data_IF_406664338893
#
_entry.id   IF_406664338893
#
_cell.length_a   1.000
_cell.length_b   1.000
_cell.length_c   1.000
_cell.angle_alpha   90.00
_cell.angle_beta   90.00
_cell.angle_gamma   90.00
#
_symmetry.space_group_name_H-M   'P 1'
#
loop_
_entity.id
_entity.type
_entity.pdbx_description
1 polymer ?
#
# COMPACT_ATOMS: atom_id res chain seq x y z
N UNK A 1 -7.38 -0.52 0.43
CA UNK A 1 -6.46 0.76 1.51
C UNK A 1 -5.70 1.67 0.08
N UNK A 2 -5.69 3.03 0.45
CA UNK A 2 -5.23 4.07 -0.83
C UNK A 2 -4.31 4.62 0.38
N UNK A 3 -3.72 5.88 -0.54
CA UNK A 3 -2.82 7.40 -0.67
C UNK A 3 -2.11 7.02 0.94
N UNK A 4 -1.65 6.26 1.05
CA UNK A 4 -0.92 5.95 1.92
C UNK A 4 0.81 6.66 1.87
N UNK A 5 1.76 7.05 3.05
CA UNK A 5 3.14 7.42 2.64
C UNK A 5 3.43 6.40 3.79
N UNK A 6 4.05 5.56 3.47
CA UNK A 6 5.02 4.25 4.88
C UNK A 6 6.68 4.27 4.27
N UNK A 7 7.28 5.09 5.30
CA UNK A 7 8.36 5.50 5.26
C UNK A 7 8.94 4.65 6.32
N UNK A 8 10.69 5.02 6.48
CA UNK A 8 11.47 4.88 7.23
C UNK A 8 10.97 3.40 7.98
N UNK A 9 11.26 2.34 7.06
CA UNK A 9 10.58 1.44 7.33
C UNK A 9 11.61 0.40 7.57
N UNK A 10 12.63 0.70 7.58
CA UNK A 10 14.02 -0.15 8.17
C UNK A 10 14.38 -1.48 7.43
N UNK A 11 14.10 -1.66 6.36
CA UNK A 11 13.86 -2.89 5.47
C UNK A 11 13.07 -3.96 5.83
N UNK A 12 12.42 -3.93 6.35
CA UNK A 12 10.61 -4.50 6.59
C UNK A 12 9.47 -4.70 5.92
N UNK A 13 8.77 -5.34 6.07
CA UNK A 13 8.04 -5.09 5.07
C UNK A 13 7.04 -3.89 4.86
N UNK A 14 6.49 -3.51 3.54
CA UNK A 14 5.45 -2.51 3.32
C UNK A 14 4.22 -2.54 3.76
N UNK A 15 3.93 -3.28 2.07
CA UNK A 15 2.55 -4.07 2.29
C UNK A 15 1.88 -4.99 2.57
N UNK A 16 1.48 -5.73 3.69
CA UNK A 16 1.62 -6.91 4.21
C UNK A 16 -0.52 -7.32 4.40
N UNK A 17 -0.68 -8.30 3.44
CA UNK A 17 -2.17 -8.95 3.57
C UNK A 17 -1.81 -10.30 4.79
N UNK A 18 -2.53 -10.67 5.50
CA UNK A 18 -2.34 -12.25 5.88
C UNK A 18 -3.55 -12.48 5.87
N UNK A 19 -3.58 -13.61 6.50
CA UNK A 19 -4.21 -15.18 6.30
C UNK A 19 -5.92 -14.83 6.48
N UNK A 20 -6.07 -14.84 5.44
CA UNK A 20 -8.05 -14.64 5.18
C UNK A 20 -7.97 -13.40 4.63
N UNK A 21 -7.35 -12.30 3.89
CA UNK A 21 -7.45 -11.44 3.62
C UNK A 21 -7.88 -11.48 1.77
N UNK A 22 -8.83 -11.04 1.27
CA UNK A 22 -9.65 -11.28 0.12
C UNK A 22 -10.12 -10.40 -0.20
N UNK A 23 -10.30 -9.82 -1.80
CA UNK A 23 -11.05 -9.30 -2.57
C UNK A 23 -10.44 -7.99 -1.89
N UNK A 24 -9.30 -7.57 -1.39
CA UNK A 24 -8.75 -5.95 -1.07
C UNK A 24 -7.88 -5.63 -2.05
N UNK A 25 -8.05 -4.03 -2.55
CA UNK A 25 -7.01 -3.36 -2.93
C UNK A 25 -6.34 -2.52 -2.27
N UNK A 26 -5.25 -2.52 -2.72
CA UNK A 26 -3.97 -1.53 -2.26
C UNK A 26 -3.63 -0.44 -3.10
N UNK A 27 -3.50 0.66 -3.54
CA UNK A 27 -3.76 1.41 -4.22
C UNK A 27 -2.92 2.94 -4.26
N UNK A 28 -2.41 3.43 -4.88
CA UNK A 28 -2.05 4.55 -5.01
C UNK A 28 -1.28 4.59 -3.53
N UNK A 29 -0.24 3.88 -2.78
CA UNK A 29 0.76 4.25 -1.68
C UNK A 29 2.08 4.38 -2.41
N UNK A 30 2.62 5.26 -1.50
CA UNK A 30 3.87 5.20 -1.74
C UNK A 30 4.63 4.48 -0.61
N UNK A 31 5.71 3.40 -1.13
CA UNK A 31 7.04 2.38 -0.09
C UNK A 31 7.68 2.76 -0.11
N UNK A 32 8.71 3.72 0.73
CA UNK A 32 9.75 4.13 1.24
C UNK A 32 10.49 3.09 1.97
N UNK A 33 12.02 2.45 1.66
CA UNK A 33 12.83 2.08 2.83
C UNK A 33 12.33 0.46 3.08
N UNK A 34 11.68 -0.15 2.03
CA UNK A 34 11.12 -1.70 2.42
C UNK A 34 12.61 -2.52 1.64
N UNK A 35 12.41 -3.46 2.80
CA UNK A 35 12.92 -4.65 2.19
C UNK A 35 12.10 -5.74 1.15
N UNK A 36 10.91 -5.76 1.51
CA UNK A 36 10.08 -6.12 0.50
C UNK A 36 9.01 -5.27 1.01
N UNK A 37 8.25 -4.47 -0.44
CA UNK A 37 7.38 -3.39 -0.64
C UNK A 37 6.15 -4.23 -0.32
N UNK A 38 5.71 -5.15 -1.20
CA UNK A 38 4.44 -6.03 -0.88
C UNK A 38 4.44 -7.68 -0.87
N UNK A 39 3.72 -8.14 0.54
CA UNK A 39 4.09 -9.92 0.81
C UNK A 39 2.20 -9.87 1.01
N UNK A 40 2.16 -11.18 0.58
CA UNK A 40 1.17 -11.80 0.93
C UNK A 40 1.36 -13.03 1.89
N UNK A 41 0.99 -13.33 3.03
CA UNK A 41 1.33 -14.46 3.68
C UNK A 41 0.12 -15.56 2.86
N UNK A 42 0.73 -16.10 2.26
CA UNK A 42 -0.14 -17.67 1.32
C UNK A 42 0.41 -18.80 1.04
N UNK A 43 0.13 -19.45 2.01
CA UNK A 43 0.39 -20.58 1.77
C UNK A 43 -1.09 -21.41 1.76
N UNK A 44 -0.10 -22.84 1.44
CA UNK A 44 -1.97 -23.83 0.26
C UNK A 44 -3.07 -23.88 1.31
N UNK A 45 -2.79 -23.88 2.47
CA UNK A 45 -4.11 -23.85 3.24
C UNK A 45 -4.91 -23.10 3.55
N UNK A 46 -4.23 -21.93 3.39
CA UNK A 46 -4.80 -20.18 4.06
C UNK A 46 -5.32 -19.20 2.70
N UNK A 47 -6.11 -18.68 3.21
CA UNK A 47 -6.79 -18.28 2.36
C UNK A 47 -6.52 -16.30 1.54
N UNK A 48 -5.45 -16.06 1.57
CA UNK A 48 -4.88 -14.87 1.20
C UNK A 48 -5.35 -14.29 -0.65
N UNK A 49 -6.27 -13.83 -0.88
CA UNK A 49 -6.70 -14.74 -2.49
C UNK A 49 -7.13 -13.36 -3.02
N UNK A 50 -7.30 -13.79 -4.04
CA UNK A 50 -8.09 -12.16 -4.92
C UNK A 50 -7.68 -10.76 -4.56
N UNK A 51 -6.49 -11.06 -3.95
CA UNK A 51 -6.13 -9.61 -3.87
C UNK A 51 -5.33 -8.10 -4.56
N UNK A 52 -5.31 -7.01 -5.05
CA UNK A 52 -5.03 -6.76 -5.66
C UNK A 52 -3.87 -5.49 -5.33
N UNK A 53 -2.76 -5.57 -6.06
CA UNK A 53 -2.07 -4.43 -5.46
C UNK A 53 -1.76 -3.66 -7.14
N UNK A 54 -2.56 -2.46 -7.36
CA UNK A 54 -2.09 -1.56 -8.36
C UNK A 54 -2.16 -0.47 -7.87
N UNK A 55 -1.11 0.22 -9.27
CA UNK A 55 -0.61 1.72 -8.95
C UNK A 55 0.06 2.52 -7.96
N UNK A 56 0.74 1.41 -7.53
CA UNK A 56 1.78 1.62 -6.15
C UNK A 56 3.25 2.44 -6.62
N UNK A 57 3.84 3.11 -5.87
CA UNK A 57 4.92 2.92 -6.17
C UNK A 57 6.22 2.81 -5.27
N UNK A 58 7.26 2.46 -5.09
CA UNK A 58 8.40 1.99 -4.46
C UNK A 58 9.34 1.83 -5.05
N UNK A 59 10.50 2.53 -3.89
CA UNK A 59 11.84 2.91 -3.97
C UNK A 59 12.84 1.56 -3.69
N UNK A 60 12.20 0.58 -3.31
CA UNK A 60 13.00 -0.52 -2.35
C UNK A 60 12.62 -1.73 -2.19
N UNK A 61 12.89 -2.77 -2.13
CA UNK A 61 12.63 -4.12 -1.57
C UNK A 61 12.18 -5.16 -2.49
N UNK A 62 11.94 -6.13 -2.31
CA UNK A 62 11.60 -7.50 -3.20
C UNK A 62 10.15 -7.36 -3.51
N UNK A 63 9.32 -7.78 -4.21
CA UNK A 63 7.73 -8.49 -4.27
C UNK A 63 7.80 -9.66 -3.95
N UNK A 64 6.48 -10.23 -2.93
CA UNK A 64 6.55 -11.34 -2.19
C UNK A 64 5.06 -11.54 -2.48
N UNK A 65 4.51 -11.49 -3.54
CA UNK A 65 2.73 -11.89 -3.55
C UNK A 65 2.75 -13.34 -4.16
N UNK A 66 1.97 -13.75 -3.49
CA UNK A 66 1.57 -15.14 -4.57
C UNK A 66 0.75 -15.09 -5.29
N UNK A 67 0.78 -15.08 -6.35
CA UNK A 67 0.75 -14.36 -7.91
C UNK A 67 0.06 -15.81 -8.33
N UNK A 68 -1.36 -16.18 -9.15
CA UNK A 68 -1.71 -17.44 -9.90
C UNK A 68 -2.46 -18.40 -8.35
N UNK A 69 -2.79 -19.48 -9.22
CA UNK A 69 -3.64 -20.62 -8.56
C UNK A 69 -3.07 -21.12 -7.16
N UNK A 70 -3.42 -21.49 -6.08
CA UNK A 70 -4.77 -21.03 -5.81
C UNK A 70 -5.38 -19.55 -5.28
N UNK A 71 -4.08 -18.51 -5.11
CA UNK A 71 -4.26 -17.74 -4.47
C UNK A 71 -4.28 -16.39 -5.27
N UNK A 72 -4.44 -16.34 -6.78
CA UNK A 72 -4.96 -15.02 -7.96
C UNK A 72 -4.67 -13.79 -7.30
N UNK A 73 -3.57 -13.65 -6.38
CA UNK A 73 -3.34 -12.28 -6.26
C UNK A 73 -2.51 -11.30 -7.53
N UNK A 74 -3.41 -9.86 -7.49
CA UNK A 74 -2.87 -9.11 -8.84
C UNK A 74 -2.02 -8.24 -8.35
N UNK A 75 -0.72 -8.32 -9.09
CA UNK A 75 0.13 -7.06 -9.21
C UNK A 75 -0.26 -5.79 -10.72
N UNK A 76 -0.47 -4.74 -10.46
CA UNK A 76 -1.11 -4.40 -11.79
C UNK A 76 0.01 -2.95 -11.23
N UNK A 77 0.28 -2.18 -12.85
CA UNK A 77 0.98 -0.84 -12.61
C UNK A 77 1.33 -0.47 -11.85
N UNK A 78 2.22 -1.35 -10.83
CA UNK A 78 2.66 -0.72 -9.63
C UNK A 78 4.60 -0.79 -10.61
N UNK A 79 5.31 0.37 -9.98
CA UNK A 79 6.33 1.48 -10.41
C UNK A 79 7.18 1.29 -9.74
N UNK A 80 8.41 0.85 -9.79
CA UNK A 80 9.55 1.18 -9.19
C UNK A 80 10.35 2.11 -9.13
N UNK A 81 10.88 3.13 -8.32
CA UNK A 81 11.20 4.20 -8.14
C UNK A 81 12.80 4.30 -8.07
N UNK A 82 13.66 5.11 -8.53
CA UNK A 82 15.20 5.13 -8.26
C UNK A 82 15.19 6.19 -7.01
N UNK A 83 15.67 5.94 -6.29
CA UNK A 83 16.11 6.88 -5.73
C UNK A 83 14.94 7.35 -4.58
N UNK A 84 14.92 8.57 -4.98
CA UNK A 84 13.50 9.55 -4.33
C UNK A 84 13.05 10.22 -4.91
N UNK A 85 13.09 10.13 -6.73
CA UNK A 85 12.43 10.84 -7.85
C UNK A 85 11.08 10.59 -7.80
N UNK A 86 10.79 11.10 -6.81
CA UNK A 86 8.72 10.64 -7.10
C UNK A 86 8.41 11.44 -7.89
N UNK A 87 7.07 10.57 -8.52
CA UNK A 87 6.17 11.65 -9.74
C UNK A 87 5.41 12.09 -8.97
N UNK A 88 4.81 13.21 -9.57
CA UNK A 88 4.09 14.12 -9.19
C UNK A 88 2.95 13.66 -8.37
N UNK A 89 2.38 12.69 -8.73
CA UNK A 89 1.31 11.69 -8.13
C UNK A 89 1.45 11.21 -6.59
N UNK A 90 2.87 10.72 -6.93
CA UNK A 90 3.42 9.73 -5.69
C UNK A 90 3.47 11.04 -4.35
N UNK A 91 4.40 12.17 -5.15
CA UNK A 91 4.82 13.37 -4.23
C UNK A 91 3.01 13.89 -3.68
N UNK A 92 2.33 13.95 -4.30
CA UNK A 92 0.70 14.24 -4.12
C UNK A 92 0.35 13.12 -2.81
N UNK A 93 0.38 12.24 -3.01
CA UNK A 93 -0.04 11.34 -1.73
C UNK A 93 1.23 11.26 -0.35
N UNK A 94 2.54 11.67 -0.82
CA UNK A 94 3.41 12.11 0.69
C UNK A 94 3.03 12.89 1.46
N UNK A 95 2.58 14.15 0.68
CA UNK A 95 1.60 15.43 1.14
C UNK A 95 0.29 15.21 1.65
N UNK A 96 -0.77 14.57 1.23
CA UNK A 96 -1.89 14.56 1.75
C UNK A 96 -2.05 13.52 2.58
N UNK A 97 -1.36 12.48 2.88
CA UNK A 97 -1.12 11.09 3.68
C UNK A 97 -0.47 11.83 5.20
N UNK A 98 -1.08 10.96 6.02
CA UNK A 98 -1.33 11.11 7.12
C UNK A 98 -2.98 11.37 7.61
N UNK A 99 -3.44 11.73 9.25
CA UNK A 99 -4.40 12.08 9.37
C UNK A 99 -5.34 13.90 9.01
N UNK A 100 -5.89 13.61 8.37
CA UNK A 100 -7.12 14.55 7.63
C UNK A 100 -7.17 15.33 8.66
N UNK A 101 -7.34 16.40 8.11
CA UNK A 101 -7.52 17.67 9.28
C UNK A 101 -9.08 17.23 9.96
N UNK A 102 -9.07 17.51 10.77
CA UNK A 102 -10.40 17.44 11.92
C UNK A 102 -11.05 18.49 10.94
N UNK A 103 -12.18 18.89 10.16
CA UNK A 103 -13.13 19.54 9.82
C UNK A 103 -13.19 20.32 10.95
N UNK A 104 -13.39 21.85 11.43
CA UNK A 104 -13.78 23.14 12.16
C UNK A 104 -15.17 22.52 12.77
N UNK A 105 -15.38 21.89 13.95
CA UNK A 105 -15.86 21.61 14.14
C UNK A 105 -17.38 22.98 14.72
N UNK A 106 -17.99 23.49 13.27
CA UNK A 106 -19.50 24.27 13.55
C UNK A 106 -20.03 24.05 14.90
N UNK A 107 -19.51 25.14 15.72
CA UNK A 107 -19.64 25.49 16.69
C UNK A 107 -21.33 26.11 16.48
N UNK A 108 -22.46 24.92 16.25
CA UNK A 108 -24.06 25.52 16.31
C UNK A 108 -24.02 26.43 18.04
N UNK A 109 -24.11 27.68 17.69
CA UNK A 109 -24.54 28.13 19.08
C UNK A 109 -26.16 28.27 17.90
N UNK A 110 -26.84 26.95 18.67
CA UNK A 110 -28.51 27.50 18.83
C UNK A 110 -28.83 28.44 19.87
N UNK A 111 -29.74 29.08 19.64
CA UNK A 111 -30.17 30.33 20.91
C UNK A 111 -31.13 29.81 21.72
#
# INVERSE_FOLDING_TARGET
MSDNYIYDNHRTVGLYLDEGSRYVTLTHNVIQDAGVWAFTNASGTNNTNDNTFTENWYNSGVTQVSTGSPHNNVLNGNVQISGTDWPAEAQRVMKEAGIEPVLPQVRLNRP
#
